data_IF_090001602715
#
_entry.id   IF_090001602715
#
_cell.length_a   1.000
_cell.length_b   1.000
_cell.length_c   1.000
_cell.angle_alpha   90.00
_cell.angle_beta   90.00
_cell.angle_gamma   90.00
#
_symmetry.space_group_name_H-M   'P 1'
#
loop_
_entity.id
_entity.type
_entity.pdbx_description
1 polymer ?
#
# COMPACT_ATOMS: atom_id res chain seq x y z
N UNK A 1 23.44 27.39 2.29
CA UNK A 1 22.77 26.15 2.53
C UNK A 1 21.37 25.92 2.73
N UNK A 2 20.75 25.42 1.77
CA UNK A 2 19.07 25.59 1.72
C UNK A 2 18.87 24.30 2.90
N UNK A 3 17.83 24.49 3.58
CA UNK A 3 17.62 24.22 5.19
C UNK A 3 16.66 23.35 4.25
N UNK A 4 16.29 21.57 4.24
CA UNK A 4 15.14 20.57 4.14
C UNK A 4 14.39 20.47 4.49
N UNK A 5 14.66 20.95 5.94
CA UNK A 5 13.67 20.56 6.80
C UNK A 5 14.00 20.61 8.57
N UNK A 6 13.20 20.69 9.35
CA UNK A 6 13.28 20.55 10.89
C UNK A 6 12.88 19.20 11.14
N UNK A 7 13.99 18.72 12.20
CA UNK A 7 13.35 17.43 12.77
C UNK A 7 12.68 17.56 14.09
N UNK A 8 12.31 17.17 14.78
CA UNK A 8 11.76 17.37 16.19
C UNK A 8 11.27 16.08 16.94
N UNK A 9 12.05 15.57 18.25
CA UNK A 9 11.80 14.14 18.88
C UNK A 9 11.70 14.48 19.94
N UNK A 10 10.43 14.03 20.16
CA UNK A 10 9.39 13.72 21.41
C UNK A 10 9.23 12.50 21.95
N UNK A 11 9.54 12.51 23.59
CA UNK A 11 9.79 11.86 24.46
C UNK A 11 8.45 10.76 24.77
N UNK A 12 7.97 11.42 24.39
CA UNK A 12 5.92 10.71 25.02
C UNK A 12 5.07 10.47 23.41
N UNK A 13 4.28 9.25 22.67
CA UNK A 13 3.59 9.33 21.95
C UNK A 13 2.38 10.48 21.82
N UNK A 14 1.82 10.57 23.00
CA UNK A 14 0.85 11.65 23.21
C UNK A 14 1.23 13.29 22.77
N UNK A 15 2.64 13.51 23.40
CA UNK A 15 3.19 14.64 22.74
C UNK A 15 3.40 14.94 21.14
N UNK A 16 3.80 13.92 21.02
CA UNK A 16 4.11 13.60 19.26
C UNK A 16 2.63 14.48 18.56
N UNK A 17 1.26 13.34 18.65
CA UNK A 17 0.44 12.79 18.55
C UNK A 17 -0.29 14.80 18.34
N UNK A 18 0.11 15.27 19.88
CA UNK A 18 -0.52 16.61 20.03
C UNK A 18 0.21 17.80 19.13
N UNK A 19 1.52 17.30 18.28
CA UNK A 19 2.32 17.77 18.20
C UNK A 19 1.86 17.92 16.34
N UNK A 20 1.38 16.57 16.22
CA UNK A 20 1.17 16.43 15.02
C UNK A 20 -0.38 17.43 14.83
N UNK A 21 -1.24 17.29 15.53
CA UNK A 21 -2.54 17.70 15.36
C UNK A 21 -2.42 19.26 14.97
N UNK A 22 -0.96 20.03 15.80
CA UNK A 22 -1.03 21.40 15.72
C UNK A 22 -0.43 21.64 14.39
N UNK A 23 0.35 21.55 13.83
CA UNK A 23 1.33 21.05 13.29
C UNK A 23 0.31 21.37 11.44
N UNK A 24 -0.91 20.28 11.91
CA UNK A 24 -1.86 20.14 11.12
C UNK A 24 -2.56 21.30 10.74
N UNK A 25 -3.30 21.92 11.79
CA UNK A 25 -3.99 23.05 12.09
C UNK A 25 -3.68 23.93 11.72
N UNK A 26 -2.21 24.41 11.55
CA UNK A 26 -1.12 25.43 11.16
C UNK A 26 -1.26 25.22 9.65
N UNK A 27 -1.97 24.25 8.93
CA UNK A 27 -1.73 24.40 7.10
C UNK A 27 -0.80 23.41 7.05
N UNK A 28 0.35 22.91 7.31
CA UNK A 28 1.29 22.44 7.45
C UNK A 28 0.98 20.99 6.37
N UNK A 29 0.77 20.61 5.51
CA UNK A 29 0.88 19.57 4.64
C UNK A 29 2.02 18.60 4.12
N UNK A 30 3.55 19.44 4.35
CA UNK A 30 4.48 18.29 4.16
C UNK A 30 5.23 18.09 5.80
N UNK A 31 4.96 17.19 6.28
CA UNK A 31 5.39 16.87 7.74
C UNK A 31 5.06 14.79 7.78
N UNK A 32 6.01 13.95 8.77
CA UNK A 32 5.93 12.95 8.73
C UNK A 32 6.15 12.39 10.40
N UNK A 33 5.68 11.65 10.58
CA UNK A 33 5.75 11.19 12.10
C UNK A 33 6.25 9.66 11.95
N UNK A 34 7.71 9.53 12.58
CA UNK A 34 8.07 8.40 12.78
C UNK A 34 8.18 8.14 13.78
N UNK A 35 7.65 6.58 14.20
CA UNK A 35 7.57 6.39 15.77
C UNK A 35 8.18 4.52 15.84
N UNK A 36 8.79 3.99 17.06
CA UNK A 36 9.27 2.53 16.86
C UNK A 36 8.14 1.68 16.73
N UNK A 37 6.96 2.26 17.40
CA UNK A 37 5.36 1.50 17.54
C UNK A 37 4.48 2.18 16.73
N UNK A 38 3.28 1.46 16.83
CA UNK A 38 2.13 2.00 15.86
C UNK A 38 1.14 2.90 17.26
N UNK A 39 1.06 3.96 16.93
CA UNK A 39 0.37 5.12 17.89
C UNK A 39 -1.03 5.27 17.41
N UNK A 40 -2.01 4.73 17.94
CA UNK A 40 -3.76 4.84 17.82
C UNK A 40 -3.94 6.45 17.39
N UNK A 41 -4.50 6.69 16.74
CA UNK A 41 -5.25 8.11 15.82
C UNK A 41 -3.86 8.92 15.52
N UNK A 42 -2.89 8.69 15.09
CA UNK A 42 -1.94 9.08 14.43
C UNK A 42 -2.47 9.38 13.04
N UNK A 43 -3.02 8.79 12.44
CA UNK A 43 -3.56 9.11 11.06
C UNK A 43 -4.55 9.98 10.88
N UNK A 44 -5.31 9.85 12.14
CA UNK A 44 -6.02 11.23 12.51
C UNK A 44 -5.46 12.68 12.19
N UNK A 45 -4.72 12.51 13.61
CA UNK A 45 -4.11 13.72 13.82
C UNK A 45 -3.36 14.43 12.31
N UNK A 46 -2.80 13.28 11.32
CA UNK A 46 -1.85 14.01 10.57
C UNK A 46 -2.97 14.25 9.37
N UNK A 47 -4.13 14.10 9.85
CA UNK A 47 -5.22 14.35 8.64
C UNK A 47 -4.84 13.23 7.41
N UNK A 48 -4.33 12.20 7.20
CA UNK A 48 -4.12 11.46 6.04
C UNK A 48 -5.48 10.70 6.10
N UNK A 49 -5.90 10.74 4.47
CA UNK A 49 -6.68 10.00 3.78
C UNK A 49 -6.66 9.02 3.82
N UNK A 50 -7.68 7.73 4.10
CA UNK A 50 -7.84 6.45 3.53
C UNK A 50 -7.28 6.52 2.29
N UNK A 51 -6.19 5.39 2.22
CA UNK A 51 -5.34 4.51 1.05
C UNK A 51 -6.44 4.14 0.09
N UNK A 52 -6.27 4.92 -1.12
CA UNK A 52 -6.79 4.23 -2.46
C UNK A 52 -6.42 2.92 -3.20
N UNK A 53 -5.53 2.34 -2.52
CA UNK A 53 -4.93 1.15 -3.03
C UNK A 53 -5.86 -0.09 -3.27
N UNK A 54 -6.76 0.15 -1.98
CA UNK A 54 -7.97 -1.17 -1.96
C UNK A 54 -8.79 -0.99 -3.10
N UNK A 55 -9.09 0.41 -3.87
CA UNK A 55 -9.63 0.27 -5.03
C UNK A 55 -8.92 -0.15 -5.92
N UNK A 56 -7.56 -0.36 -5.74
CA UNK A 56 -6.85 -0.83 -7.14
C UNK A 56 -6.93 -2.19 -6.67
N UNK A 57 -6.62 -2.99 -5.82
CA UNK A 57 -6.66 -3.87 -5.26
C UNK A 57 -8.18 -4.85 -5.71
N UNK A 58 -9.07 -4.53 -5.59
CA UNK A 58 -10.61 -4.55 -5.62
C UNK A 58 -11.02 -4.70 -7.54
N UNK A 59 -10.58 -3.50 -8.11
CA UNK A 59 -10.63 -3.56 -9.39
C UNK A 59 -9.85 -4.87 -10.48
N UNK A 60 -8.50 -5.03 -9.66
CA UNK A 60 -7.52 -5.70 -10.27
C UNK A 60 -8.12 -7.30 -10.09
N UNK A 61 -8.80 -7.93 -8.76
CA UNK A 61 -9.31 -9.01 -8.62
C UNK A 61 -10.60 -9.14 -9.54
N UNK A 62 -11.21 -8.06 -9.35
CA UNK A 62 -12.40 -8.04 -10.23
C UNK A 62 -12.13 -8.49 -11.65
N UNK A 63 -11.15 -7.95 -12.28
CA UNK A 63 -10.61 -7.95 -13.93
C UNK A 63 -9.88 -9.81 -13.65
N UNK A 64 -9.02 -9.94 -12.65
CA UNK A 64 -8.73 -11.31 -12.36
C UNK A 64 -10.09 -12.53 -12.63
N UNK A 65 -11.27 -12.28 -12.03
CA UNK A 65 -12.12 -13.36 -11.91
C UNK A 65 -13.02 -13.09 -13.23
N UNK A 66 -13.27 -11.72 -13.99
CA UNK A 66 -13.66 -11.66 -15.11
C UNK A 66 -12.94 -12.47 -16.26
N UNK A 67 -11.65 -12.41 -15.99
CA UNK A 67 -10.52 -12.76 -17.27
C UNK A 67 -11.01 -14.18 -16.92
N UNK A 68 -10.88 -14.57 -15.83
CA UNK A 68 -10.72 -16.33 -15.50
C UNK A 68 -11.97 -17.38 -15.59
N UNK A 69 -13.11 -16.47 -15.62
CA UNK A 69 -14.27 -17.00 -15.51
C UNK A 69 -14.45 -16.85 -17.25
N UNK A 70 -14.04 -15.88 -18.14
CA UNK A 70 -14.43 -15.63 -19.42
C UNK A 70 -13.35 -16.65 -20.57
N UNK A 71 -12.12 -16.64 -20.00
CA UNK A 71 -11.16 -17.41 -20.31
C UNK A 71 -11.70 -18.68 -20.57
N UNK A 72 -12.10 -19.96 -19.39
CA UNK A 72 -12.52 -20.85 -19.19
C UNK A 72 -13.84 -21.34 -20.10
N UNK A 73 -14.96 -20.38 -20.55
CA UNK A 73 -15.61 -20.21 -20.71
C UNK A 73 -15.47 -20.22 -22.42
N UNK A 74 -14.96 -19.19 -22.61
CA UNK A 74 -14.20 -19.18 -24.32
C UNK A 74 -13.43 -21.21 -24.10
N UNK A 75 -12.57 -21.62 -23.61
CA UNK A 75 -12.26 -22.52 -24.02
C UNK A 75 -13.28 -23.74 -24.49
N UNK A 76 -13.86 -24.15 -23.03
CA UNK A 76 -14.80 -25.02 -22.94
C UNK A 76 -16.17 -25.06 -23.85
N UNK A 77 -16.76 -24.02 -24.24
CA UNK A 77 -17.97 -23.99 -25.22
C UNK A 77 -17.62 -23.87 -26.99
N UNK A 78 -16.17 -22.77 -26.82
CA UNK A 78 -16.15 -22.48 -28.37
C UNK A 78 -15.04 -23.00 -29.03
N UNK A 79 -13.45 -22.97 -28.29
CA UNK A 79 -12.79 -23.34 -29.06
C UNK A 79 -12.21 -24.88 -28.91
N UNK A 80 -12.51 -25.52 -27.51
CA UNK A 80 -12.72 -26.69 -27.71
C UNK A 80 -13.67 -27.66 -26.73
N UNK A 81 -14.78 -27.29 -27.58
CA UNK A 81 -15.72 -28.62 -26.74
C UNK A 81 -15.50 -29.65 -27.03
N UNK A 82 -14.85 -30.25 -25.98
CA UNK A 82 -14.64 -31.83 -25.73
C UNK A 82 -16.12 -32.17 -24.53
N UNK A 83 -16.54 -33.11 -24.93
CA UNK A 83 -17.78 -33.69 -24.09
C UNK A 83 -17.01 -34.86 -23.18
N UNK A 84 -16.57 -35.00 -22.41
CA UNK A 84 -16.02 -36.12 -21.15
C UNK A 84 -16.77 -36.20 -20.29
N UNK A 85 -17.10 -37.76 -20.12
CA UNK A 85 -17.94 -38.36 -19.88
C UNK A 85 -19.97 -37.50 -19.30
N UNK A 86 -20.21 -36.96 -19.94
CA UNK A 86 -21.76 -36.55 -20.18
C UNK A 86 -21.67 -35.22 -19.75
N UNK A 87 -20.73 -34.40 -19.31
CA UNK A 87 -20.40 -33.16 -18.11
C UNK A 87 -20.54 -32.05 -19.71
N UNK A 88 -21.61 -30.81 -19.37
CA UNK A 88 -21.82 -30.00 -20.02
C UNK A 88 -21.11 -29.22 -19.93
N UNK A 89 -20.93 -28.53 -21.57
CA UNK A 89 -19.81 -27.57 -21.85
C UNK A 89 -19.51 -26.33 -21.31
N UNK A 90 -20.94 -25.77 -20.78
CA UNK A 90 -20.92 -24.91 -19.92
C UNK A 90 -21.17 -25.33 -18.28
N UNK A 91 -19.90 -25.65 -17.99
CA UNK A 91 -19.77 -25.98 -16.09
C UNK A 91 -19.19 -25.02 -15.29
N UNK A 92 -20.51 -24.36 -14.91
CA UNK A 92 -19.67 -23.06 -14.01
C UNK A 92 -19.14 -23.39 -12.59
N UNK A 93 -19.83 -24.37 -12.11
CA UNK A 93 -19.07 -24.97 -11.10
C UNK A 93 -17.50 -25.20 -10.92
N UNK A 94 -17.31 -25.32 -11.74
CA UNK A 94 -15.88 -26.44 -12.26
C UNK A 94 -15.00 -24.90 -12.39
N UNK A 95 -15.64 -24.05 -12.80
CA UNK A 95 -15.07 -23.12 -13.42
C UNK A 95 -14.81 -21.77 -11.87
N UNK A 96 -15.29 -22.16 -11.06
CA UNK A 96 -15.26 -21.16 -9.56
C UNK A 96 -13.84 -21.44 -8.83
N UNK A 97 -13.51 -22.77 -9.27
CA UNK A 97 -12.06 -22.81 -8.59
C UNK A 97 -10.55 -21.83 -9.40
N UNK A 98 -10.31 -21.54 -10.36
CA UNK A 98 -9.66 -20.96 -11.24
C UNK A 98 -10.04 -19.70 -11.40
N UNK A 99 -11.32 -19.36 -11.32
CA UNK A 99 -12.08 -18.06 -11.26
C UNK A 99 -11.45 -17.60 -9.88
N UNK A 100 -11.07 -18.17 -9.04
CA UNK A 100 -11.06 -17.57 -7.66
C UNK A 100 -9.32 -17.17 -7.73
N UNK A 101 -8.78 -18.27 -8.11
CA UNK A 101 -7.33 -18.13 -8.40
C UNK A 101 -6.65 -16.60 -9.21
N UNK A 102 -7.34 -17.18 -10.37
CA UNK A 102 -6.97 -15.90 -11.08
C UNK A 102 -7.50 -14.43 -10.15
N UNK A 103 -8.00 -14.48 -9.59
CA UNK A 103 -9.12 -13.35 -8.83
C UNK A 103 -7.74 -12.48 -7.79
N UNK A 104 -7.27 -14.18 -6.76
CA UNK A 104 -6.37 -13.70 -6.21
C UNK A 104 -5.22 -13.36 -6.65
N UNK A 105 -4.50 -14.05 -7.78
CA UNK A 105 -3.26 -13.70 -8.72
C UNK A 105 -3.10 -12.22 -8.97
N UNK A 106 -4.27 -11.39 -9.43
CA UNK A 106 -4.48 -10.06 -10.03
C UNK A 106 -4.55 -9.06 -8.83
N UNK A 107 -5.56 -9.83 -7.60
CA UNK A 107 -5.09 -8.60 -6.26
C UNK A 107 -3.93 -8.57 -6.25
N UNK A 108 -3.08 -9.86 -5.51
CA UNK A 108 -2.02 -9.77 -5.51
C UNK A 108 -0.80 -8.56 -6.25
N UNK A 109 -1.21 -8.69 -7.31
CA UNK A 109 -0.51 -8.19 -8.67
C UNK A 109 -0.60 -6.56 -8.28
N UNK A 110 -2.25 -6.42 -8.51
CA UNK A 110 -2.70 -4.92 -7.51
C UNK A 110 -2.44 -4.62 -6.39
N UNK A 111 -1.50 -5.09 -5.24
CA UNK A 111 -1.28 -4.74 -4.42
C UNK A 111 0.10 -4.56 -4.15
N UNK A 112 0.93 -4.95 -4.95
CA UNK A 112 2.26 -4.54 -4.63
C UNK A 112 2.56 -3.87 -6.14
N UNK A 113 2.31 -3.59 -7.08
CA UNK A 113 2.40 -2.40 -8.48
C UNK A 113 2.02 -1.58 -7.98
N UNK A 114 0.42 -1.33 -7.04
CA UNK A 114 -0.17 -0.55 -6.61
C UNK A 114 -0.06 0.43 -5.35
N UNK A 115 1.44 -0.54 -4.93
CA UNK A 115 1.67 0.12 -3.39
C UNK A 115 3.34 0.85 -4.39
N UNK A 116 3.95 0.26 -4.94
CA UNK A 116 5.41 0.48 -5.89
C UNK A 116 4.86 1.69 -6.51
N UNK A 117 3.78 2.13 -7.26
CA UNK A 117 3.47 3.13 -7.72
C UNK A 117 2.97 4.34 -6.99
N UNK A 118 1.98 4.07 -6.08
CA UNK A 118 1.75 5.08 -4.82
C UNK A 118 2.71 5.55 -3.98
N UNK A 119 3.85 4.98 -3.70
CA UNK A 119 5.29 4.70 -3.18
C UNK A 119 6.03 5.78 -3.76
N UNK A 120 6.08 5.79 -5.46
CA UNK A 120 7.01 5.93 -5.92
C UNK A 120 8.28 4.91 -6.04
N UNK A 121 8.09 3.73 -5.43
CA UNK A 121 9.48 2.75 -5.45
C UNK A 121 10.18 2.02 -6.82
N UNK A 122 10.51 2.07 -6.86
CA UNK A 122 12.34 2.08 -6.54
C UNK A 122 12.76 3.43 -6.37
N UNK A 123 12.76 4.33 -4.94
CA UNK A 123 13.41 5.39 -5.11
C UNK A 123 15.10 4.92 -4.55
N UNK A 124 15.77 5.03 -5.28
CA UNK A 124 17.61 4.75 -4.94
C UNK A 124 18.47 5.66 -3.71
N UNK A 125 17.67 7.16 -4.23
CA UNK A 125 18.11 8.44 -3.48
C UNK A 125 17.33 8.57 -2.65
N UNK A 126 18.08 8.93 -1.48
CA UNK A 126 17.15 9.77 -0.54
C UNK A 126 17.93 11.03 0.28
N UNK A 127 17.28 12.40 0.66
CA UNK A 127 17.93 13.31 0.74
C UNK A 127 18.40 12.71 2.56
N UNK A 128 17.92 12.14 3.06
CA UNK A 128 18.02 12.24 4.24
C UNK A 128 19.40 10.64 4.34
N UNK A 129 20.11 10.39 3.49
CA UNK A 129 21.24 9.41 3.38
C UNK A 129 22.73 10.11 2.60
N UNK A 130 21.86 11.62 2.78
CA UNK A 130 23.04 13.21 2.68
C UNK A 130 23.96 12.53 3.59
N UNK A 131 25.24 13.25 3.74
CA UNK A 131 26.56 12.76 4.95
C UNK A 131 26.35 13.80 5.69
N UNK A 132 25.45 15.23 5.51
CA UNK A 132 25.21 15.71 6.84
C UNK A 132 24.09 15.17 7.26
N UNK A 133 23.18 14.17 7.51
CA UNK A 133 22.93 13.60 8.50
C UNK A 133 23.20 12.36 9.28
N UNK A 134 24.16 12.24 8.88
CA UNK A 134 25.01 10.72 9.73
C UNK A 134 25.82 10.93 10.20
N UNK A 135 26.22 12.55 10.58
CA UNK A 135 26.50 13.30 12.29
C UNK A 135 26.05 14.24 13.08
N UNK A 136 24.57 14.07 12.84
CA UNK A 136 23.70 14.06 13.85
C UNK A 136 24.00 13.45 14.99
N UNK A 137 24.83 13.30 15.69
CA UNK A 137 25.45 12.52 17.13
C UNK A 137 24.36 13.39 17.37
N UNK A 138 23.31 12.63 18.27
CA UNK A 138 22.64 13.13 19.83
C UNK A 138 23.76 14.24 20.31
N UNK A 139 23.56 15.15 20.92
CA UNK A 139 24.22 15.71 21.78
C UNK A 139 24.09 14.78 23.03
N UNK A 140 24.93 13.80 23.38
CA UNK A 140 24.85 13.24 24.89
C UNK A 140 24.96 14.23 25.84
N UNK A 141 23.47 14.89 26.47
CA UNK A 141 23.47 15.35 27.31
C UNK A 141 24.66 14.88 28.45
N UNK A 142 26.14 15.12 28.31
CA UNK A 142 26.84 15.24 29.98
C UNK A 142 26.37 16.27 30.27
N UNK A 143 25.38 16.24 31.16
CA UNK A 143 24.82 17.53 32.35
C UNK A 143 25.32 16.52 33.82
N UNK A 144 26.40 16.65 34.52
CA UNK A 144 26.56 16.53 35.95
C UNK A 144 25.83 17.13 36.39
#
# INVERSE_FOLDING_TARGET
MSKYGVIAKFENPQSLVHAAEKVRDEGFTKFDCHSPFPIHGMDDAMGLKRSKLGYVIGAMGLTGALFGFGLQTWIHSIEYPMNISGKPYFAYPAYAIITFELMVLFSAFGAVFGMMFFNRIPRFHHPVFSVSYTHLTLPTNDQV
#
